data_IF_497772007559
#
_entry.id   IF_497772007559
#
_cell.length_a   1.000
_cell.length_b   1.000
_cell.length_c   1.000
_cell.angle_alpha   90.00
_cell.angle_beta   90.00
_cell.angle_gamma   90.00
#
_symmetry.space_group_name_H-M   'P 1'
#
loop_
_entity.id
_entity.type
_entity.pdbx_description
1 polymer ?
#
# COMPACT_ATOMS: atom_id res chain seq x y z
N UNK A 1 23.69 8.81 34.15
CA UNK A 1 23.90 9.72 32.57
C UNK A 1 23.01 9.73 32.26
N UNK A 2 22.06 10.25 31.93
CA UNK A 2 20.68 10.62 31.33
C UNK A 2 21.09 10.23 29.59
N UNK A 3 20.86 9.08 29.34
CA UNK A 3 20.60 8.99 27.43
C UNK A 3 19.43 10.00 27.56
N UNK A 4 19.56 11.44 26.68
CA UNK A 4 18.78 11.47 26.23
C UNK A 4 17.93 10.94 25.31
N UNK A 5 16.49 10.40 25.79
CA UNK A 5 15.36 9.76 24.77
C UNK A 5 15.41 10.43 23.84
N UNK A 6 15.86 10.28 22.63
CA UNK A 6 15.08 10.99 21.51
C UNK A 6 13.87 10.80 20.68
N UNK A 7 13.49 9.35 20.89
CA UNK A 7 12.22 8.85 20.27
C UNK A 7 11.89 8.40 21.31
N UNK A 8 10.00 8.35 21.08
CA UNK A 8 9.34 7.49 22.58
C UNK A 8 8.72 6.23 22.04
N UNK A 9 8.20 5.34 22.47
CA UNK A 9 7.18 4.28 22.02
C UNK A 9 5.68 4.60 22.55
N UNK A 10 5.41 3.40 22.25
CA UNK A 10 3.88 3.62 22.10
C UNK A 10 3.06 2.22 23.15
N UNK A 11 2.38 2.69 24.02
CA UNK A 11 2.31 1.27 24.96
C UNK A 11 1.52 0.30 24.55
N UNK A 12 1.49 -1.06 24.71
CA UNK A 12 0.50 -1.75 24.44
C UNK A 12 -0.45 -2.19 24.77
N UNK A 13 -1.62 -1.96 24.55
CA UNK A 13 -2.90 -2.28 25.46
C UNK A 13 -3.11 -3.62 25.44
N UNK A 14 -2.46 -4.43 25.13
CA UNK A 14 -2.75 -5.97 24.96
C UNK A 14 -2.57 -6.45 23.88
N UNK A 15 -2.98 -6.97 22.88
CA UNK A 15 -2.70 -7.48 21.20
C UNK A 15 -2.56 -6.61 20.18
N UNK A 16 -1.97 -5.67 20.54
CA UNK A 16 -2.10 -3.76 19.68
C UNK A 16 -1.03 -3.73 19.01
N UNK A 17 0.20 -4.56 19.10
CA UNK A 17 1.47 -4.10 18.22
C UNK A 17 1.93 -3.92 17.16
N UNK A 18 0.37 -4.61 16.23
CA UNK A 18 0.20 -4.69 14.87
C UNK A 18 0.19 -2.81 14.85
N UNK A 19 -1.27 -2.19 15.69
CA UNK A 19 -1.63 -1.18 15.17
C UNK A 19 0.31 -0.03 15.79
N UNK A 20 0.25 0.19 16.50
CA UNK A 20 1.62 0.48 17.21
C UNK A 20 2.87 0.44 16.06
N UNK A 21 2.87 0.01 15.42
CA UNK A 21 3.89 -0.13 15.05
C UNK A 21 3.55 0.30 13.12
N UNK A 22 2.58 0.14 12.89
CA UNK A 22 1.77 1.27 12.01
C UNK A 22 1.76 2.23 12.31
N UNK A 23 1.66 2.96 13.63
CA UNK A 23 1.19 4.38 14.03
C UNK A 23 2.81 5.09 14.18
N UNK A 24 4.13 4.35 14.66
CA UNK A 24 5.18 4.73 14.38
C UNK A 24 5.75 5.18 13.39
N UNK A 25 5.33 4.21 12.52
CA UNK A 25 5.80 4.34 10.80
C UNK A 25 5.44 5.95 10.06
N UNK A 26 3.94 5.62 10.27
CA UNK A 26 3.36 6.67 10.09
C UNK A 26 3.57 8.24 10.87
N UNK A 27 3.86 7.78 12.21
CA UNK A 27 4.14 9.01 12.84
C UNK A 27 5.91 9.58 12.09
N UNK A 28 6.62 8.70 11.98
CA UNK A 28 8.22 8.91 11.37
C UNK A 28 8.30 9.77 10.41
N UNK A 29 7.25 9.67 9.59
CA UNK A 29 7.04 10.06 7.95
C UNK A 29 6.58 11.04 8.40
N UNK A 30 7.55 11.97 8.14
CA UNK A 30 7.72 13.85 8.32
C UNK A 30 6.59 14.29 7.39
N UNK A 31 6.33 14.05 6.03
CA UNK A 31 5.65 14.59 5.05
C UNK A 31 4.07 14.45 5.40
N UNK A 32 4.06 12.97 6.02
CA UNK A 32 2.65 12.56 6.51
C UNK A 32 2.51 13.34 8.11
N UNK A 33 3.14 13.47 8.92
CA UNK A 33 2.85 14.03 9.98
C UNK A 33 2.90 15.74 10.46
N UNK A 34 3.55 15.98 9.42
CA UNK A 34 2.65 17.39 8.83
C UNK A 34 1.90 17.53 8.18
N UNK A 35 0.95 16.86 7.18
CA UNK A 35 -0.14 16.74 6.67
C UNK A 35 -0.77 16.38 7.56
N UNK A 36 -0.87 16.05 8.95
CA UNK A 36 -1.71 15.48 9.62
C UNK A 36 -1.98 16.79 10.89
N UNK A 37 -1.10 17.16 11.17
CA UNK A 37 -0.96 19.08 11.90
C UNK A 37 -1.30 19.94 11.51
N UNK A 38 -1.19 20.33 9.62
CA UNK A 38 -1.93 21.18 9.22
C UNK A 38 -3.20 21.42 8.62
N UNK A 39 -3.80 20.26 8.67
CA UNK A 39 -5.17 19.58 8.52
C UNK A 39 -6.07 20.96 9.01
N UNK A 40 -6.84 21.66 8.64
CA UNK A 40 -7.68 22.51 9.09
C UNK A 40 -8.88 21.43 9.74
N UNK A 41 -9.02 21.72 10.99
CA UNK A 41 -9.98 21.42 11.90
C UNK A 41 -11.05 20.62 11.58
N UNK A 42 -11.84 19.70 10.95
CA UNK A 42 -13.30 19.80 11.06
C UNK A 42 -13.48 18.74 12.47
N UNK A 43 -14.26 19.68 13.29
CA UNK A 43 -14.23 18.42 14.92
C UNK A 43 -14.46 17.73 14.95
N UNK A 44 -14.88 16.59 13.76
CA UNK A 44 -15.32 15.31 14.04
C UNK A 44 -14.34 13.87 13.53
N UNK A 45 -13.54 14.24 13.11
CA UNK A 45 -12.75 13.09 11.98
C UNK A 45 -11.26 12.59 12.84
N UNK A 46 -11.25 11.39 12.55
CA UNK A 46 -10.10 11.11 13.26
C UNK A 46 -8.74 11.73 13.06
N UNK A 47 -8.36 12.41 11.91
CA UNK A 47 -7.47 13.32 11.86
C UNK A 47 -6.78 14.23 13.19
N UNK A 48 -8.51 14.75 13.97
CA UNK A 48 -7.79 15.12 15.62
C UNK A 48 -7.07 13.86 16.67
N UNK A 49 -7.30 12.86 16.41
CA UNK A 49 -7.13 12.20 17.88
C UNK A 49 -5.77 11.42 17.41
N UNK A 50 -5.56 11.26 16.11
CA UNK A 50 -4.32 11.08 15.29
C UNK A 50 -3.33 12.31 15.56
N UNK A 51 -3.98 13.66 15.39
CA UNK A 51 -3.04 14.64 15.97
C UNK A 51 -2.43 14.61 16.99
N UNK A 52 -3.49 14.59 18.05
CA UNK A 52 -3.33 14.44 19.18
C UNK A 52 -2.48 13.72 19.70
N UNK A 53 -2.13 12.57 19.35
CA UNK A 53 -1.64 11.04 19.35
C UNK A 53 -0.19 11.49 19.20
N UNK A 54 -0.05 12.33 17.80
CA UNK A 54 1.21 12.65 17.63
C UNK A 54 1.91 13.78 18.20
N UNK A 55 1.36 14.47 18.45
CA UNK A 55 1.83 15.78 20.13
C UNK A 55 2.55 15.38 21.47
N UNK A 56 1.45 14.24 21.53
CA UNK A 56 2.18 13.31 23.01
C UNK A 56 3.08 12.57 22.77
N UNK A 57 3.31 11.92 21.41
CA UNK A 57 4.35 10.78 21.26
C UNK A 57 5.44 11.86 21.03
N UNK A 58 5.69 13.24 20.43
CA UNK A 58 6.82 13.81 20.54
C UNK A 58 7.88 14.00 22.02
N UNK A 59 6.45 13.97 22.77
CA UNK A 59 7.70 14.33 24.32
C UNK A 59 7.42 13.64 25.42
N UNK A 60 6.32 12.17 24.92
CA UNK A 60 6.42 10.79 25.83
C UNK A 60 6.03 9.65 25.00
N UNK A 61 6.41 8.31 26.04
CA UNK A 61 5.45 7.45 25.58
C UNK A 61 4.55 7.20 25.74
N UNK A 62 3.64 7.32 24.81
CA UNK A 62 1.79 7.52 24.73
C UNK A 62 1.16 6.12 24.70
N UNK A 63 -0.07 6.40 24.73
CA UNK A 63 -1.48 5.82 25.11
C UNK A 63 -1.88 6.01 23.60
N UNK A 64 -2.28 4.34 22.94
CA UNK A 64 -3.42 4.58 21.83
C UNK A 64 -4.82 4.62 21.78
N UNK A 65 -5.25 5.04 22.82
CA UNK A 65 -6.52 4.72 23.47
C UNK A 65 -7.63 5.39 22.70
N UNK A 66 -7.42 6.49 22.24
CA UNK A 66 -8.15 7.34 21.54
C UNK A 66 -8.55 6.95 20.04
N UNK A 67 -7.37 6.06 19.37
CA UNK A 67 -7.05 5.78 18.32
C UNK A 67 -7.93 4.62 17.83
N UNK A 68 -7.56 3.22 19.32
CA UNK A 68 -8.69 2.10 19.12
C UNK A 68 -9.87 2.05 19.19
N UNK A 69 -10.74 3.32 20.38
CA UNK A 69 -11.82 3.39 20.12
C UNK A 69 -12.29 4.02 19.03
N UNK A 70 -11.64 4.88 18.25
CA UNK A 70 -12.61 5.03 17.11
C UNK A 70 -12.17 4.12 16.16
N UNK A 71 -11.20 3.46 15.97
CA UNK A 71 -11.05 2.16 14.92
C UNK A 71 -11.93 1.05 15.42
N UNK A 72 -12.70 1.28 16.37
CA UNK A 72 -13.46 -0.08 17.11
C UNK A 72 -12.62 -1.52 16.88
N UNK A 73 -11.34 -1.11 17.64
CA UNK A 73 -10.54 -2.40 18.21
C UNK A 73 -10.53 -2.83 19.10
N UNK A 74 -10.79 -3.94 19.30
CA UNK A 74 -10.70 -5.40 20.62
C UNK A 74 -9.35 -5.57 20.26
N UNK A 75 -9.04 -4.59 21.47
CA UNK A 75 -7.50 -4.22 22.06
C UNK A 75 -7.10 -5.67 22.42
N UNK A 76 -7.41 -7.05 22.78
CA UNK A 76 -7.12 -8.35 23.30
C UNK A 76 -7.17 -9.13 21.76
N UNK A 77 -7.42 -8.58 20.77
CA UNK A 77 -7.56 -9.55 19.70
C UNK A 77 -6.38 -9.05 18.39
N UNK A 78 -5.66 -9.95 17.85
CA UNK A 78 -4.48 -9.65 17.21
C UNK A 78 -5.30 -9.31 15.49
N UNK A 79 -4.53 -8.43 14.90
CA UNK A 79 -5.59 -8.34 13.27
C UNK A 79 -3.85 -8.38 12.62
N UNK A 80 -4.31 -8.22 11.30
CA UNK A 80 -3.08 -7.99 10.45
C UNK A 80 -2.94 -6.34 10.16
N UNK A 81 -1.65 -5.74 10.29
CA UNK A 81 -1.28 -4.77 10.05
C UNK A 81 -1.06 -3.71 8.85
N UNK A 82 -1.60 -4.69 7.84
CA UNK A 82 -1.57 -4.07 6.38
C UNK A 82 -2.75 -3.45 6.17
N UNK A 83 -4.21 -4.03 6.86
CA UNK A 83 -5.19 -4.36 6.69
C UNK A 83 -5.64 -2.71 8.10
N UNK A 84 -4.95 -3.02 8.76
CA UNK A 84 -5.21 -1.57 9.77
C UNK A 84 -4.63 -0.11 9.10
N UNK A 85 -2.90 -0.35 8.30
CA UNK A 85 -2.89 0.62 8.00
C UNK A 85 -3.50 1.31 6.48
N UNK A 86 -4.23 0.29 5.62
CA UNK A 86 -5.25 0.47 4.81
C UNK A 86 -6.48 1.53 5.25
N UNK A 87 -7.08 1.02 6.40
CA UNK A 87 -7.95 1.59 7.06
C UNK A 87 -7.84 2.79 7.49
N UNK A 88 -6.92 3.29 7.97
CA UNK A 88 -6.11 4.39 8.61
C UNK A 88 -5.82 5.51 7.60
N UNK A 89 -5.29 4.75 6.21
CA UNK A 89 -4.94 5.88 5.26
C UNK A 89 -6.56 6.17 4.58
N UNK A 90 -7.21 5.09 4.78
CA UNK A 90 -8.79 5.82 4.20
C UNK A 90 -9.54 6.72 4.66
N UNK A 91 -8.86 6.74 6.63
CA UNK A 91 -9.91 7.71 7.55
C UNK A 91 -9.00 9.17 7.61
N UNK A 92 -7.83 9.09 7.03
CA UNK A 92 -6.88 10.58 7.45
C UNK A 92 -7.28 11.03 5.94
N UNK A 93 -7.13 12.60 6.31
CA UNK A 93 -7.38 13.47 5.08
C UNK A 93 -6.49 12.83 3.79
N UNK A 94 -7.35 13.32 3.37
CA UNK A 94 -6.48 13.53 1.56
C UNK A 94 -5.28 14.36 1.78
N UNK A 95 -4.99 15.15 2.19
CA UNK A 95 -3.58 15.94 2.16
C UNK A 95 -2.26 14.74 2.91
N UNK A 96 -2.45 14.41 3.70
CA UNK A 96 -2.05 13.16 4.73
C UNK A 96 -1.83 11.77 3.72
N UNK A 97 -3.35 11.28 3.05
CA UNK A 97 -2.55 10.02 2.18
C UNK A 97 -2.58 9.84 1.04
N UNK A 98 -2.45 11.44 0.36
CA UNK A 98 -1.67 11.77 -1.20
C UNK A 98 -0.35 11.03 -1.12
N UNK A 99 0.33 10.66 -0.12
CA UNK A 99 1.90 10.47 0.18
C UNK A 99 1.85 9.09 -0.50
N UNK A 100 1.15 8.34 -0.19
CA UNK A 100 1.05 6.88 -0.13
C UNK A 100 0.12 6.26 -1.65
N UNK A 101 -0.65 6.96 -2.10
CA UNK A 101 -1.40 6.51 -3.37
C UNK A 101 -0.86 6.38 -4.86
N UNK A 102 -0.46 5.22 -4.68
CA UNK A 102 -0.24 5.23 -6.26
C UNK A 102 -1.36 5.08 -7.00
N UNK A 103 -1.06 4.53 -8.52
CA UNK A 103 -2.25 4.04 -9.26
C UNK A 103 -1.73 3.32 -10.35
N UNK A 104 -2.05 2.20 -11.00
CA UNK A 104 -2.08 1.02 -11.81
C UNK A 104 -2.80 0.98 -12.94
N UNK A 105 -2.44 1.00 -13.88
CA UNK A 105 -3.30 0.98 -15.40
C UNK A 105 -3.43 -0.96 -15.38
N UNK A 106 -4.77 -1.18 -15.58
CA UNK A 106 -4.84 -3.16 -15.14
C UNK A 106 -5.70 -2.80 -16.75
N UNK A 107 -4.76 -3.54 -17.68
CA UNK A 107 -5.06 -3.63 -19.16
C UNK A 107 -5.11 -5.30 -19.43
N UNK A 108 -6.83 -5.56 -19.95
CA UNK A 108 -7.10 -6.59 -20.69
C UNK A 108 -6.34 -7.07 -21.97
N UNK A 109 -5.69 -7.54 -22.41
CA UNK A 109 -5.99 -8.09 -24.32
C UNK A 109 -6.61 -9.08 -24.65
N UNK A 110 -7.43 -8.71 -25.53
CA UNK A 110 -7.71 -10.33 -25.90
C UNK A 110 -6.78 -11.11 -27.09
N UNK A 111 -6.33 -11.94 -27.53
CA UNK A 111 -5.60 -12.68 -28.51
C UNK A 111 -5.81 -12.76 -29.81
N UNK A 112 -7.16 -12.83 -30.18
CA UNK A 112 -7.84 -13.45 -31.07
C UNK A 112 -8.25 -11.94 -31.87
N UNK A 113 -9.34 -11.27 -31.46
CA UNK A 113 -9.92 -9.98 -31.77
C UNK A 113 -9.00 -8.44 -31.55
N UNK A 114 -8.02 -8.72 -30.41
CA UNK A 114 -7.22 -7.45 -30.06
C UNK A 114 -7.96 -6.22 -29.21
N UNK A 115 -8.95 -6.50 -29.17
CA UNK A 115 -9.79 -5.85 -27.81
C UNK A 115 -9.39 -5.59 -26.96
N UNK A 116 -9.08 -4.18 -26.61
CA UNK A 116 -8.67 -4.22 -24.55
C UNK A 116 -9.16 -3.44 -23.92
N UNK A 117 -9.52 -3.59 -22.88
CA UNK A 117 -10.00 -3.15 -21.56
C UNK A 117 -8.64 -2.36 -20.61
N UNK A 118 -9.43 -0.84 -20.38
CA UNK A 118 -8.10 -0.18 -19.09
C UNK A 118 -8.75 0.23 -18.16
N UNK A 119 -8.35 0.02 -17.28
CA UNK A 119 -8.91 0.37 -15.60
C UNK A 119 -8.14 1.04 -15.03
N UNK A 120 -8.25 2.26 -14.47
CA UNK A 120 -7.72 2.62 -13.30
C UNK A 120 -7.77 1.98 -11.63
N UNK A 121 -6.27 1.56 -11.44
CA UNK A 121 -6.71 1.26 -10.17
C UNK A 121 -5.94 1.65 -9.27
N UNK A 122 -6.51 2.53 -8.35
CA UNK A 122 -5.07 2.68 -7.19
C UNK A 122 -5.26 2.33 -6.41
N UNK A 123 -4.13 2.25 -5.48
CA UNK A 123 -3.09 1.78 -3.99
C UNK A 123 -2.93 2.42 -3.26
N UNK A 124 -2.77 1.79 -2.29
CA UNK A 124 -2.38 2.32 -1.11
C UNK A 124 -0.70 1.24 -0.65
N UNK A 125 -0.79 0.33 -1.34
CA UNK A 125 0.66 -0.84 -1.37
C UNK A 125 -0.01 -1.90 -2.38
N UNK A 126 1.52 -2.37 -2.81
CA UNK A 126 1.47 -3.47 -3.70
C UNK A 126 1.82 -4.45 -2.63
N UNK A 127 0.91 -5.74 -3.22
CA UNK A 127 0.64 -6.94 -2.00
C UNK A 127 1.41 -8.22 -3.39
N UNK A 128 2.82 -8.17 -2.62
CA UNK A 128 3.67 -9.38 -3.27
C UNK A 128 3.78 -10.69 -2.63
N UNK A 129 3.47 -11.58 -3.40
CA UNK A 129 3.37 -12.86 -3.36
C UNK A 129 4.52 -13.61 -3.23
N UNK A 130 4.82 -14.64 -2.43
CA UNK A 130 6.23 -15.38 -2.17
C UNK A 130 6.53 -16.06 -3.13
N UNK A 131 6.35 -16.02 -4.33
CA UNK A 131 6.75 -16.91 -5.17
C UNK A 131 8.25 -17.58 -5.59
N UNK A 132 7.69 -18.66 -5.61
CA UNK A 132 9.52 -19.93 -5.71
C UNK A 132 10.29 -19.15 -6.91
N UNK A 133 11.38 -18.38 -6.68
CA UNK A 133 12.90 -18.53 -7.39
C UNK A 133 13.22 -19.44 -7.63
N UNK A 134 13.97 -19.85 -9.06
CA UNK A 134 14.52 -20.64 -9.12
C UNK A 134 16.40 -20.78 -9.09
N UNK A 135 16.48 -19.57 -8.08
CA UNK A 135 18.00 -20.02 -7.33
C UNK A 135 17.59 -19.77 -5.59
N UNK A 136 16.36 -20.48 -5.73
CA UNK A 136 16.27 -20.51 -4.12
C UNK A 136 16.12 -19.31 -2.79
N UNK A 137 16.32 -18.21 -3.28
CA UNK A 137 15.80 -16.94 -1.93
C UNK A 137 14.76 -15.90 -3.23
N UNK A 138 14.04 -15.76 -2.67
CA UNK A 138 13.64 -14.80 -3.10
C UNK A 138 13.82 -13.39 -2.35
N UNK A 139 13.74 -12.49 -3.46
CA UNK A 139 14.12 -11.01 -3.37
C UNK A 139 12.73 -9.84 -3.49
N UNK A 140 13.09 -8.59 -3.03
CA UNK A 140 11.90 -8.16 -3.21
C UNK A 140 11.76 -7.74 -4.76
N UNK A 141 12.68 -7.23 -4.91
CA UNK A 141 13.17 -6.76 -6.41
C UNK A 141 12.34 -8.18 -7.13
N UNK A 142 12.36 -9.12 -7.38
CA UNK A 142 12.02 -10.07 -7.79
C UNK A 142 10.25 -9.87 -7.78
N UNK A 143 10.25 -10.09 -6.52
CA UNK A 143 8.40 -9.78 -6.43
C UNK A 143 7.85 -8.80 -6.49
N UNK A 144 8.43 -7.67 -7.09
CA UNK A 144 8.00 -6.61 -7.98
C UNK A 144 7.91 -6.73 -9.42
N UNK A 145 9.35 -7.34 -9.77
CA UNK A 145 9.19 -7.76 -11.17
C UNK A 145 7.73 -8.55 -11.50
N UNK A 146 7.52 -10.05 -10.89
CA UNK A 146 6.37 -10.75 -11.16
C UNK A 146 5.43 -10.21 -10.68
N UNK A 147 5.50 -9.07 -10.28
CA UNK A 147 3.93 -8.70 -9.92
C UNK A 147 3.34 -7.34 -11.11
N UNK A 148 4.71 -7.22 -12.02
CA UNK A 148 4.11 -6.12 -13.25
C UNK A 148 4.56 -6.72 -14.78
N UNK A 149 5.18 -8.10 -14.42
CA UNK A 149 4.79 -9.30 -15.42
C UNK A 149 3.79 -9.47 -16.18
N UNK A 150 3.56 -9.71 -17.38
CA UNK A 150 1.81 -9.82 -18.12
C UNK A 150 2.09 -11.48 -17.85
N UNK A 151 0.38 -11.66 -17.36
CA UNK A 151 -0.05 -12.77 -17.38
C UNK A 151 -1.15 -12.98 -18.46
N UNK A 152 -0.64 -14.56 -18.73
CA UNK A 152 -1.25 -15.18 -19.68
C UNK A 152 -2.47 -15.98 -19.53
N UNK A 153 -3.85 -16.28 -19.94
CA UNK A 153 -4.52 -17.35 -19.84
C UNK A 153 -5.02 -18.16 -21.18
N UNK A 154 -4.92 -19.11 -21.23
CA UNK A 154 -4.84 -19.84 -22.13
C UNK A 154 -5.35 -21.09 -21.98
N UNK A 155 -5.91 -21.71 -22.74
CA UNK A 155 -6.78 -23.56 -22.49
C UNK A 155 -8.19 -23.16 -21.71
N UNK A 156 -8.08 -23.90 -19.99
CA UNK A 156 -9.19 -23.62 -19.02
C UNK A 156 -9.12 -22.82 -18.67
N UNK A 157 -8.25 -21.78 -18.61
CA UNK A 157 -7.88 -20.53 -17.67
C UNK A 157 -8.56 -19.35 -18.93
N UNK A 158 -9.13 -19.26 -19.89
CA UNK A 158 -9.11 -18.22 -20.62
C UNK A 158 -10.68 -17.60 -20.25
N UNK A 159 -10.19 -16.14 -20.36
CA UNK A 159 -11.28 -14.94 -19.74
C UNK A 159 -12.45 -14.98 -21.05
N UNK A 160 -13.45 -14.43 -20.65
CA UNK A 160 -14.49 -14.04 -21.24
C UNK A 160 -14.33 -13.03 -22.13
N UNK A 161 -14.29 -12.86 -23.59
CA UNK A 161 -14.44 -11.47 -24.19
C UNK A 161 -15.34 -11.18 -24.80
N UNK A 162 -16.17 -10.05 -24.14
CA UNK A 162 -17.70 -9.53 -24.84
C UNK A 162 -17.56 -9.46 -26.11
N UNK A 163 -16.29 -8.69 -27.49
CA UNK A 163 -16.11 -8.86 -28.44
C UNK A 163 -16.24 -9.85 -29.27
N UNK A 164 -15.87 -11.12 -28.82
CA UNK A 164 -16.15 -12.38 -29.42
C UNK A 164 -17.04 -13.55 -29.06
N UNK A 165 -17.61 -12.69 -28.02
CA UNK A 165 -19.07 -13.86 -27.25
C UNK A 165 -18.69 -15.07 -27.01
N UNK A 166 -17.10 -15.35 -26.27
CA UNK A 166 -16.53 -16.64 -26.13
C UNK A 166 -15.22 -16.14 -24.89
N UNK A 167 -14.76 -17.21 -24.72
CA UNK A 167 -13.50 -17.88 -24.10
C UNK A 167 -12.06 -17.79 -25.10
N UNK A 168 -11.57 -16.60 -24.78
CA UNK A 168 -10.08 -16.47 -25.45
C UNK A 168 -9.06 -16.46 -24.76
N UNK A 169 -8.11 -16.43 -25.53
CA UNK A 169 -6.91 -16.18 -24.64
C UNK A 169 -6.20 -15.22 -24.42
N UNK A 170 -6.08 -14.46 -22.94
CA UNK A 170 -6.18 -13.42 -22.42
C UNK A 170 -4.81 -12.61 -21.81
N UNK A 171 -4.62 -11.69 -22.61
CA UNK A 171 -2.92 -11.67 -21.55
C UNK A 171 -3.59 -10.15 -20.40
N UNK A 172 -3.13 -10.17 -19.53
CA UNK A 172 -3.45 -9.38 -18.47
C UNK A 172 -2.03 -8.42 -17.96
N UNK A 173 -2.18 -7.09 -17.75
CA UNK A 173 -1.26 -6.69 -17.22
C UNK A 173 -1.26 -5.37 -16.57
N UNK A 174 -0.31 -5.02 -15.43
CA UNK A 174 -0.53 -3.96 -14.98
C UNK A 174 0.68 -2.83 -15.01
N UNK A 175 0.42 -1.47 -15.48
CA UNK A 175 1.08 -0.90 -15.50
C UNK A 175 1.46 0.39 -14.32
N UNK A 176 2.19 0.36 -14.03
CA UNK A 176 2.70 1.78 -12.62
C UNK A 176 2.47 3.09 -13.75
N UNK A 177 1.45 4.06 -13.44
CA UNK A 177 1.40 5.24 -13.50
C UNK A 177 1.12 6.09 -13.11
N UNK A 178 1.29 5.86 -11.95
CA UNK A 178 1.37 7.06 -10.59
C UNK A 178 2.16 6.51 -9.80
N UNK A 179 3.30 6.88 -9.34
CA UNK A 179 4.29 6.08 -8.41
C UNK A 179 4.01 6.89 -7.22
N UNK A 180 3.86 6.73 -5.84
CA UNK A 180 3.92 7.21 -4.76
C UNK A 180 4.66 8.14 -4.55
N UNK A 181 4.82 9.13 -3.32
CA UNK A 181 5.94 9.35 -2.76
C UNK A 181 6.51 8.35 -1.82
N UNK A 182 5.78 7.66 -1.19
CA UNK A 182 6.43 6.68 -0.22
C UNK A 182 5.16 5.59 -0.77
N UNK A 183 6.32 4.53 -1.23
CA UNK A 183 5.74 3.15 -1.51
C UNK A 183 5.93 2.09 -0.38
N UNK A 184 4.80 1.11 -0.30
CA UNK A 184 4.42 0.36 0.51
C UNK A 184 4.35 -0.60 -0.18
N UNK A 185 4.86 -1.83 0.14
CA UNK A 185 4.72 -3.37 -0.40
C UNK A 185 4.52 -4.20 0.65
N UNK A 186 3.53 -5.19 0.57
CA UNK A 186 2.98 -6.02 1.60
C UNK A 186 3.11 -7.25 1.56
N UNK A 187 4.22 -7.95 1.93
CA UNK A 187 4.64 -9.31 1.70
C UNK A 187 3.94 -10.27 2.11
N UNK A 188 2.82 -10.97 1.15
CA UNK A 188 1.76 -12.42 1.48
C UNK A 188 2.19 -13.38 1.96
N UNK A 189 3.23 -13.36 3.15
CA UNK A 189 3.38 -14.09 4.23
C UNK A 189 2.50 -15.12 4.58
N UNK A 190 1.09 -14.81 4.74
CA UNK A 190 0.06 -15.40 4.90
C UNK A 190 -0.74 -16.16 3.59
N UNK A 191 -0.45 -17.47 3.55
CA UNK A 191 -1.28 -18.55 2.45
C UNK A 191 -1.70 -19.60 2.80
N UNK A 192 -2.92 -20.08 1.87
CA UNK A 192 -3.26 -21.16 2.18
C UNK A 192 -2.78 -22.21 1.64
N UNK A 193 -2.21 -23.46 2.75
CA UNK A 193 -1.43 -24.58 1.93
C UNK A 193 -2.78 -25.53 1.73
N UNK A 194 -2.80 -25.93 0.55
CA UNK A 194 -3.68 -26.84 -0.23
C UNK A 194 -3.57 -27.93 0.52
N UNK A 195 -2.58 -28.62 0.59
CA UNK A 195 -1.98 -29.67 0.67
C UNK A 195 -2.06 -30.32 2.70
N UNK A 196 -2.20 -29.01 2.89
CA UNK A 196 -2.26 -29.29 4.68
C UNK A 196 -3.78 -28.92 4.68
N UNK A 197 -4.49 -27.99 4.17
CA UNK A 197 -5.74 -27.70 4.20
C UNK A 197 -5.96 -26.39 5.20
N UNK A 198 -4.54 -26.12 5.08
CA UNK A 198 -4.77 -24.95 6.43
C UNK A 198 -3.92 -23.64 6.27
N UNK A 199 -4.14 -22.66 6.45
CA UNK A 199 -3.52 -21.63 6.26
C UNK A 199 -2.20 -21.80 7.47
N UNK A 200 -1.11 -21.26 6.65
CA UNK A 200 0.46 -21.19 7.36
C UNK A 200 1.08 -20.23 6.87
N UNK A 201 2.35 -19.79 7.83
CA UNK A 201 2.85 -18.32 7.88
C UNK A 201 3.91 -18.86 6.58
N UNK A 202 4.35 -18.59 6.17
CA UNK A 202 5.62 -18.57 4.90
C UNK A 202 6.63 -17.44 5.83
N UNK A 203 7.61 -18.50 6.18
CA UNK A 203 8.63 -17.95 7.20
C UNK A 203 10.00 -18.28 5.95
N UNK A 204 9.89 -18.05 5.05
CA UNK A 204 11.34 -18.21 3.62
C UNK A 204 12.38 -16.75 4.24
N UNK A 205 13.27 -17.03 4.21
CA UNK A 205 14.38 -16.00 4.33
C UNK A 205 13.66 -14.96 2.52
N UNK A 206 13.87 -13.90 3.11
CA UNK A 206 13.34 -12.84 1.70
C UNK A 206 14.65 -11.99 1.88
N UNK A 207 15.26 -11.78 0.89
CA UNK A 207 16.14 -10.55 0.27
C UNK A 207 15.49 -9.22 0.20
N UNK A 208 15.82 -8.36 1.39
CA UNK A 208 14.83 -7.06 1.24
C UNK A 208 16.06 -6.25 1.56
N UNK A 209 15.63 -5.85 -0.01
CA UNK A 209 16.82 -4.55 -0.28
C UNK A 209 16.81 -2.90 0.01
N UNK A 210 17.99 -2.46 0.30
CA UNK A 210 17.68 -1.06 1.17
C UNK A 210 17.17 -0.19 -0.51
N UNK A 211 17.39 -0.37 -1.17
CA UNK A 211 17.28 0.40 -2.40
C UNK A 211 16.46 -0.61 -3.67
N UNK A 212 15.56 0.42 -4.04
CA UNK A 212 14.92 -0.06 -5.34
C UNK A 212 14.52 0.56 -6.65
N UNK A 213 14.34 -0.26 -7.60
CA UNK A 213 14.03 0.50 -8.76
C UNK A 213 12.78 0.29 -9.48
N UNK A 214 12.01 1.14 -10.01
CA UNK A 214 10.56 0.75 -10.29
C UNK A 214 10.96 1.25 -11.77
N UNK A 215 9.84 0.60 -12.41
CA UNK A 215 9.93 1.26 -14.07
C UNK A 215 9.90 2.70 -13.92
N UNK A 216 10.15 3.41 -15.35
CA UNK A 216 10.03 4.98 -15.43
C UNK A 216 11.47 5.55 -14.38
N UNK A 217 12.47 4.86 -14.42
CA UNK A 217 13.49 5.21 -13.70
C UNK A 217 13.35 5.77 -12.13
N UNK A 218 12.43 5.26 -11.42
CA UNK A 218 11.67 5.76 -10.38
C UNK A 218 13.01 4.67 -9.15
N UNK A 219 13.36 5.34 -8.67
CA UNK A 219 14.31 4.76 -7.42
C UNK A 219 13.75 5.68 -6.11
N UNK A 220 13.78 4.04 -5.12
CA UNK A 220 13.23 4.46 -4.03
C UNK A 220 13.90 3.81 -3.01
N UNK A 221 14.21 4.39 -1.75
CA UNK A 221 14.97 4.33 -0.44
C UNK A 221 14.25 3.52 0.73
N UNK A 222 14.84 2.12 1.11
CA UNK A 222 13.82 1.94 2.32
C UNK A 222 14.35 2.71 3.45
N UNK A 223 13.25 3.48 4.83
CA UNK A 223 12.79 3.78 5.35
C UNK A 223 12.68 3.34 6.78
N UNK A 224 11.49 1.95 6.77
CA UNK A 224 10.88 1.44 7.52
C UNK A 224 10.51 0.02 6.71
N UNK A 225 10.86 -0.89 8.38
CA UNK A 225 10.35 -2.07 7.82
C UNK A 225 9.51 -3.24 9.06
N UNK A 226 8.22 -3.63 8.98
CA UNK A 226 7.30 -3.80 9.64
C UNK A 226 7.47 -5.26 9.87
N UNK A 227 8.15 -5.96 11.31
CA UNK A 227 8.26 -7.36 11.28
C UNK A 227 6.86 -7.66 12.02
N UNK A 228 6.32 -9.03 11.48
CA UNK A 228 5.75 -9.90 12.17
C UNK A 228 6.54 -11.31 12.95
N UNK A 229 6.47 -11.73 13.81
CA UNK A 229 7.10 -12.65 14.50
C UNK A 229 6.08 -13.61 14.74
N UNK A 230 6.35 -15.04 14.89
CA UNK A 230 4.98 -15.92 15.52
C UNK A 230 4.51 -16.47 14.37
N UNK A 231 3.19 -16.66 14.34
CA UNK A 231 1.92 -17.31 13.35
C UNK A 231 0.78 -16.44 13.37
N UNK A 232 0.21 -17.64 12.65
CA UNK A 232 -1.58 -16.65 11.61
C UNK A 232 -2.24 -16.84 12.90
N UNK A 233 -1.99 -17.87 14.06
CA UNK A 233 -2.78 -18.05 15.44
C UNK A 233 -1.90 -16.52 16.41
N UNK A 234 -1.66 -15.95 16.06
CA UNK A 234 -0.94 -15.16 17.14
C UNK A 234 1.08 -14.64 16.77
N UNK A 235 0.87 -13.87 17.09
CA UNK A 235 2.71 -13.09 16.94
C UNK A 235 2.97 -11.55 17.36
N UNK A 236 3.88 -11.13 17.48
CA UNK A 236 4.23 -9.90 17.85
C UNK A 236 4.83 -8.64 16.30
N UNK A 237 4.23 -7.83 16.43
CA UNK A 237 4.54 -6.63 15.40
C UNK A 237 6.01 -5.78 16.11
N UNK A 238 6.97 -5.64 15.12
CA UNK A 238 8.05 -4.36 15.62
C UNK A 238 7.94 -3.65 14.62
N UNK A 239 8.27 -2.61 14.70
CA UNK A 239 8.61 -1.50 13.60
C UNK A 239 10.14 -1.64 13.46
N UNK A 240 11.18 -1.32 12.51
CA UNK A 240 12.47 -1.08 12.35
C UNK A 240 12.28 0.42 11.24
N UNK A 241 12.73 1.28 12.19
CA UNK A 241 12.75 3.04 10.92
C UNK A 241 14.19 3.56 11.30
N UNK A 242 14.71 3.65 9.82
CA UNK A 242 15.35 5.41 10.15
C UNK A 242 14.85 6.39 9.45
N UNK A 243 15.00 7.61 10.90
CA UNK A 243 14.22 8.52 10.63
C UNK A 243 15.23 9.25 9.51
N UNK A 244 14.11 10.17 8.99
CA UNK A 244 14.59 10.91 7.40
C UNK A 244 16.12 12.43 8.31
N UNK A 245 15.78 12.45 9.37
CA UNK A 245 16.80 13.75 9.83
C UNK A 245 18.22 12.66 10.38
N UNK A 246 18.62 11.17 10.12
CA UNK A 246 19.48 10.59 10.34
C UNK A 246 19.92 9.25 10.43
N UNK A 247 21.40 9.23 9.67
CA UNK A 247 21.35 7.94 9.51
C UNK A 247 21.83 6.54 10.37
N UNK A 248 20.96 6.50 11.43
CA UNK A 248 21.11 5.29 12.52
C UNK A 248 18.99 4.69 12.17
N UNK A 249 19.57 3.34 12.13
CA UNK A 249 17.95 2.74 12.48
C UNK A 249 17.86 2.79 14.11
N UNK A 250 16.35 2.94 14.31
CA UNK A 250 15.43 2.24 15.72
C UNK A 250 14.90 1.10 15.35
N UNK A 251 14.77 0.18 16.33
CA UNK A 251 13.79 -0.47 16.83
C UNK A 251 12.83 0.07 17.87
N UNK A 252 11.76 -0.05 17.42
CA UNK A 252 10.37 0.27 17.91
C UNK A 252 9.56 -1.09 17.85
N UNK A 253 9.70 -1.54 19.55
CA UNK A 253 8.64 -2.85 20.02
C UNK A 253 8.19 -2.14 21.25
N UNK A 254 6.34 -1.36 20.48
CA UNK A 254 6.01 -0.96 21.57
C UNK A 254 6.70 0.54 22.40
N UNK A 255 6.61 0.10 23.79
CA UNK A 255 7.20 1.31 24.58
C UNK A 255 8.18 1.35 24.32
N UNK A 256 8.99 0.24 24.20
CA UNK A 256 10.67 0.62 24.32
C UNK A 256 11.41 1.10 22.62
N UNK A 257 12.31 1.46 22.87
CA UNK A 257 12.81 2.38 21.39
C UNK A 257 14.18 1.70 21.40
N UNK A 258 15.02 0.95 20.37
CA UNK A 258 16.53 0.80 21.17
C UNK A 258 17.25 1.12 19.62
N UNK A 259 18.16 1.82 19.75
CA UNK A 259 19.13 2.20 18.71
C UNK A 259 19.73 1.12 18.19
N UNK A 260 19.82 0.59 17.06
CA UNK A 260 20.56 0.08 16.40
C UNK A 260 21.70 0.28 16.33
N UNK A 261 22.70 -0.59 16.57
CA UNK A 261 23.92 -0.23 15.44
C UNK A 261 24.63 0.12 13.92
N UNK A 262 25.63 0.58 13.35
CA UNK A 262 25.52 0.97 12.19
C UNK A 262 26.01 -0.52 11.59
N UNK A 263 25.37 -1.81 11.78
CA UNK A 263 25.64 -2.87 11.03
C UNK A 263 25.11 -2.98 9.80
N UNK A 264 23.68 -2.05 9.67
CA UNK A 264 22.51 -2.20 9.15
C UNK A 264 22.96 -1.24 7.71
N UNK A 265 23.80 -0.22 7.90
CA UNK A 265 24.36 1.01 6.92
C UNK A 265 25.66 0.81 6.09
N UNK A 266 25.94 -0.68 6.50
CA UNK A 266 26.94 -1.41 5.21
C UNK A 266 26.49 -2.58 4.53
N UNK A 267 25.36 -2.55 4.28
CA UNK A 267 24.55 -4.02 3.90
C UNK A 267 23.78 -3.15 2.27
N UNK A 268 23.79 -4.17 1.38
CA UNK A 268 22.41 -3.59 0.08
C UNK A 268 21.56 -4.48 0.39
N UNK A 269 21.22 -5.51 0.95
CA UNK A 269 19.94 -5.70 1.90
C UNK A 269 20.22 -6.44 2.77
N UNK A 270 18.69 -6.70 3.45
CA UNK A 270 18.19 -7.55 4.54
C UNK A 270 18.07 -8.87 4.55
N UNK A 271 18.39 -9.90 5.50
CA UNK A 271 17.79 -11.08 5.38
C UNK A 271 16.86 -11.04 6.24
N UNK A 272 15.33 -11.05 5.65
CA UNK A 272 14.44 -11.01 6.73
C UNK A 272 13.29 -12.30 6.66
N UNK A 273 13.02 -12.72 7.42
CA UNK A 273 12.16 -14.03 7.74
C UNK A 273 11.23 -13.32 8.26
N UNK A 274 10.89 -12.27 8.81
CA UNK A 274 9.71 -11.11 9.60
C UNK A 274 8.99 -10.68 8.73
N UNK A 275 9.61 -9.63 7.70
CA UNK A 275 8.93 -8.74 7.31
C UNK A 275 7.90 -8.77 6.40
N UNK A 276 7.32 -8.03 6.95
CA UNK A 276 5.90 -8.19 6.27
C UNK A 276 5.36 -6.73 5.74
N UNK A 277 5.99 -5.81 5.65
CA UNK A 277 5.37 -4.12 5.32
C UNK A 277 6.37 -3.78 5.15
N UNK A 278 6.94 -3.10 3.93
CA UNK A 278 8.03 -2.12 4.02
C UNK A 278 8.15 -1.04 3.40
N UNK A 279 8.78 0.02 3.54
CA UNK A 279 8.33 1.29 3.59
C UNK A 279 9.24 2.08 2.43
N UNK A 280 9.24 2.68 2.07
CA UNK A 280 10.42 2.77 0.65
C UNK A 280 10.16 4.37 0.16
N UNK A 281 11.20 5.26 0.66
CA UNK A 281 10.90 6.64 0.27
C UNK A 281 11.76 7.07 -1.25
N UNK A 282 10.83 7.73 -2.01
CA UNK A 282 11.02 8.34 -3.22
C UNK A 282 12.23 8.62 -3.38
N UNK A 283 13.38 8.72 -3.68
CA UNK A 283 14.67 9.60 -4.17
C UNK A 283 14.48 10.14 -4.82
N UNK A 284 14.45 12.17 -4.44
CA UNK A 284 13.97 12.87 -5.75
C UNK A 284 15.69 12.94 -6.49
N UNK A 285 15.24 12.81 -7.64
CA UNK A 285 16.77 12.96 -9.31
C UNK A 285 16.89 14.33 -8.98
N UNK A 286 18.05 14.55 -7.52
CA UNK A 286 18.52 15.89 -7.78
C UNK A 286 19.19 16.14 -9.26
N UNK A 287 18.62 16.74 -10.04
CA UNK A 287 19.49 16.93 -11.13
C UNK A 287 20.76 17.45 -10.70
N UNK A 288 21.63 17.14 -11.07
CA UNK A 288 23.32 16.66 -11.10
C UNK A 288 23.10 17.73 -12.19
N UNK A 289 22.97 19.59 -11.91
CA UNK A 289 23.87 20.51 -12.36
C UNK A 289 25.73 19.68 -12.81
N UNK A 290 25.68 19.69 -14.04
CA UNK A 290 27.04 19.56 -14.14
C UNK A 290 27.40 20.62 -14.16
N UNK A 291 27.93 21.09 -13.62
CA UNK A 291 28.78 22.96 -13.54
C UNK A 291 29.96 22.25 -13.75
N UNK A 292 30.49 22.43 -14.80
CA UNK A 292 31.89 23.17 -15.44
C UNK A 292 31.76 22.51 -16.95
N UNK A 293 31.89 24.35 -18.10
CA UNK A 293 32.54 24.12 -18.89
C UNK A 293 32.01 24.84 -20.03
N UNK A 294 31.41 25.92 -20.56
CA UNK A 294 31.04 26.98 -21.40
C UNK A 294 30.47 28.21 -21.07
N UNK A 295 31.20 28.85 -21.13
CA UNK A 295 30.63 30.28 -21.15
C UNK A 295 30.83 30.69 -22.93
N UNK A 296 29.26 31.51 -23.32
CA UNK A 296 29.41 31.88 -24.70
C UNK A 296 28.58 30.62 -25.82
N UNK A 297 27.40 30.58 -26.04
CA UNK A 297 26.89 31.15 -26.95
C UNK A 297 25.07 30.77 -26.68
N UNK A 298 24.27 31.83 -26.35
CA UNK A 298 23.07 31.84 -26.77
C UNK A 298 21.72 32.22 -26.50
N UNK A 299 22.39 33.96 -26.46
CA UNK A 299 21.09 34.63 -26.22
C UNK A 299 20.39 33.86 -27.73
N UNK A 300 19.23 33.64 -27.27
CA UNK A 300 18.07 33.39 -28.52
C UNK A 300 16.91 32.17 -28.29
N UNK A 301 16.03 32.07 -27.16
CA UNK A 301 15.34 31.34 -26.89
C UNK A 301 14.16 31.95 -26.32
N UNK A 302 14.14 33.62 -25.60
CA UNK A 302 13.26 33.94 -24.49
C UNK A 302 12.24 35.20 -25.53
N UNK A 303 11.50 34.63 -26.41
CA UNK A 303 10.73 35.28 -27.47
C UNK A 303 9.40 34.59 -27.79
N UNK A 304 8.88 33.56 -26.80
CA UNK A 304 7.68 33.01 -27.38
C UNK A 304 7.22 32.87 -25.90
N UNK A 305 7.09 33.89 -25.07
CA UNK A 305 5.51 33.59 -24.21
C UNK A 305 4.97 35.01 -24.40
N UNK A 306 3.86 34.88 -24.99
CA UNK A 306 2.64 36.04 -24.79
C UNK A 306 1.74 36.19 -26.44
N UNK A 307 0.95 35.03 -26.36
CA UNK A 307 -0.47 35.45 -26.95
C UNK A 307 -1.20 34.01 -26.96
N UNK A 308 -2.75 33.87 -25.91
CA UNK A 308 -3.55 34.32 -25.77
C UNK A 308 -4.16 34.24 -24.76
N UNK A 309 -4.78 35.25 -23.92
CA UNK A 309 -5.78 35.06 -23.11
C UNK A 309 -7.19 36.15 -23.87
N UNK A 310 -8.55 35.39 -24.08
CA UNK A 310 -9.25 35.57 -23.33
C UNK A 310 -10.48 35.53 -24.24
N UNK A 311 -11.79 34.40 -23.71
CA UNK A 311 -12.47 34.40 -24.17
C UNK A 311 -13.57 33.52 -23.74
N UNK A 312 -13.72 32.86 -22.58
CA UNK A 312 -15.63 33.03 -22.00
C UNK A 312 -15.95 32.96 -21.11
N UNK A 313 -16.91 33.75 -20.54
CA UNK A 313 -17.47 34.38 -19.15
C UNK A 313 -18.80 34.25 -19.13
N UNK A 314 -18.83 32.74 -18.37
CA UNK A 314 -20.35 32.82 -17.41
C UNK A 314 -21.91 31.99 -17.76
N UNK A 315 -22.48 31.37 -16.89
CA UNK A 315 -21.98 31.13 -15.54
C UNK A 315 -22.88 29.99 -15.05
N UNK A 316 -22.31 29.64 -13.33
CA UNK A 316 -23.04 28.33 -12.52
C UNK A 316 -24.17 27.16 -12.80
N UNK A 317 -23.73 26.79 -12.51
CA UNK A 317 -24.69 25.56 -11.81
C UNK A 317 -23.94 24.36 -10.73
N UNK A 318 -23.43 24.76 -8.88
CA UNK A 318 -23.19 24.29 -7.68
C UNK A 318 -24.77 23.28 -7.86
N UNK A 319 -23.94 21.84 -7.84
CA UNK A 319 -24.97 20.81 -6.84
C UNK A 319 -24.11 19.49 -6.39
N UNK A 320 -24.15 19.73 -5.10
CA UNK A 320 -24.05 18.18 -4.63
C UNK A 320 -23.47 16.93 -4.64
N UNK A 321 -22.82 16.21 -4.27
CA UNK A 321 -22.64 15.02 -3.76
C UNK A 321 -23.50 14.43 -2.31
N UNK A 322 -24.48 13.44 -3.60
CA UNK A 322 -25.34 12.52 -2.05
C UNK A 322 -25.31 10.79 -2.93
N UNK A 323 -24.99 10.25 -1.36
CA UNK A 323 -25.98 9.41 -1.49
C UNK A 323 -25.96 8.83 -2.69
N UNK A 324 -24.99 7.44 -3.03
CA UNK A 324 -25.39 5.77 -4.27
C UNK A 324 -25.72 4.77 -3.51
N UNK A 325 -26.92 4.79 -3.07
CA UNK A 325 -27.17 3.28 -2.83
C UNK A 325 -28.33 3.28 -4.13
N UNK A 326 -28.56 2.65 -5.25
CA UNK A 326 -29.17 2.34 -6.22
C UNK A 326 -29.78 1.23 -5.95
N UNK A 327 -31.40 0.66 -5.46
CA UNK A 327 -31.36 -0.20 -5.49
C UNK A 327 -32.71 -0.49 -6.78
N UNK A 328 -32.36 -1.31 -7.72
CA UNK A 328 -33.56 -1.51 -8.45
C UNK A 328 -34.14 -2.37 -8.71
N UNK A 329 -35.33 -2.38 -8.17
CA UNK A 329 -36.61 -3.70 -8.78
C UNK A 329 -37.03 -2.79 -10.00
N UNK A 330 -37.33 -4.88 -10.53
CA UNK A 330 -37.98 -4.94 -11.86
C UNK A 330 -38.67 -6.02 -11.52
N UNK A 331 -39.94 -5.67 -12.13
CA UNK A 331 -40.97 -6.23 -12.21
C UNK A 331 -41.42 -7.73 -12.43
N UNK A 332 -41.90 -8.62 -11.84
CA UNK A 332 -42.17 -9.90 -12.22
C UNK A 332 -43.61 -10.06 -12.98
N UNK A 333 -43.35 -10.70 -13.99
CA UNK A 333 -44.50 -11.88 -15.18
C UNK A 333 -43.73 -12.75 -15.68
N UNK A 334 -43.79 -13.73 -14.99
CA UNK A 334 -44.37 -15.26 -15.55
C UNK A 334 -43.56 -15.72 -16.79
N UNK A 335 -42.34 -16.80 -16.47
CA UNK A 335 -42.24 -18.48 -17.57
C UNK A 335 -40.93 -18.83 -18.09
N UNK A 336 -40.69 -19.16 -16.78
CA UNK A 336 -40.01 -20.27 -16.82
C UNK A 336 -38.10 -20.32 -18.19
N UNK A 337 -37.23 -20.18 -17.41
CA UNK A 337 -35.67 -20.31 -18.05
C UNK A 337 -34.52 -20.40 -16.65
N UNK A 338 -33.87 -21.33 -16.82
CA UNK A 338 -32.84 -22.44 -16.37
C UNK A 338 -31.74 -21.48 -15.66
N UNK A 339 -31.12 -21.40 -14.11
CA UNK A 339 -30.14 -21.19 -13.77
C UNK A 339 -29.21 -20.10 -14.17
N UNK A 340 -28.91 -18.86 -14.26
CA UNK A 340 -28.40 -17.94 -14.41
C UNK A 340 -27.18 -17.45 -13.47
N UNK A 341 -26.08 -17.17 -13.28
CA UNK A 341 -25.06 -17.25 -12.62
C UNK A 341 -25.37 -15.65 -12.11
N UNK A 342 -25.57 -14.96 -10.88
CA UNK A 342 -25.58 -13.70 -10.70
C UNK A 342 -23.63 -13.43 -10.38
N UNK A 343 -22.70 -12.63 -10.85
CA UNK A 343 -21.93 -12.39 -10.56
C UNK A 343 -21.69 -10.78 -9.55
N UNK A 344 -21.62 -10.90 -8.31
CA UNK A 344 -21.10 -9.45 -7.38
C UNK A 344 -19.87 -9.37 -7.49
N UNK A 345 -19.38 -8.44 -8.21
CA UNK A 345 -18.54 -8.19 -8.10
C UNK A 345 -17.92 -6.92 -6.88
N UNK A 346 -16.73 -7.41 -6.06
CA UNK A 346 -16.55 -7.10 -5.16
C UNK A 346 -14.86 -7.29 -4.76
N UNK A 347 -14.21 -5.79 -5.20
CA UNK A 347 -13.09 -5.54 -5.20
C UNK A 347 -11.86 -6.48 -5.84
N UNK A 348 -11.85 -6.88 -7.16
CA UNK A 348 -10.12 -6.74 -7.63
C UNK A 348 -9.31 -7.99 -7.09
N UNK A 349 -9.62 -9.10 -7.16
CA UNK A 349 -8.98 -10.79 -7.12
C UNK A 349 -10.15 -11.40 -7.12
N UNK A 350 -10.14 -11.61 -8.83
CA UNK A 350 -10.31 -13.25 -9.56
C UNK A 350 -9.60 -14.17 -8.93
N UNK A 351 -9.94 -14.87 -7.66
CA UNK A 351 -9.58 -15.85 -7.71
C UNK A 351 -10.79 -17.33 -8.17
N UNK A 352 -10.39 -17.84 -9.19
CA UNK A 352 -11.05 -19.19 -9.88
C UNK A 352 -10.88 -20.18 -8.79
N UNK A 353 -12.37 -20.37 -8.43
CA UNK A 353 -12.16 -21.54 -7.13
C UNK A 353 -13.57 -22.34 -7.83
N UNK A 354 -12.93 -23.33 -8.38
CA UNK A 354 -13.96 -23.82 -8.56
C UNK A 354 -14.65 -25.09 -7.31
N UNK A 355 -15.75 -25.08 -7.38
CA UNK A 355 -17.03 -25.07 -5.78
C UNK A 355 -16.67 -26.68 -4.92
N UNK A 356 -16.46 -26.41 -3.78
CA UNK A 356 -17.22 -27.63 -2.78
C UNK A 356 -17.82 -26.64 -1.81
N UNK A 357 -19.38 -26.17 -2.42
CA UNK A 357 -20.56 -26.08 -1.23
C UNK A 357 -20.10 -26.96 0.33
N UNK A 358 -19.48 -26.07 1.76
CA UNK A 358 -20.99 -26.75 2.51
C UNK A 358 -20.54 -25.84 3.88
N UNK A 359 -21.09 -24.91 4.50
CA UNK A 359 -21.30 -24.60 6.31
C UNK A 359 -20.42 -24.37 6.39
N UNK A 360 -20.16 -23.08 6.80
CA UNK A 360 -20.32 -21.86 8.54
C UNK A 360 -20.23 -20.69 7.98
N UNK A 361 -21.14 -19.66 8.26
CA UNK A 361 -20.85 -18.12 8.44
C UNK A 361 -20.53 -18.51 10.39
N UNK A 362 -19.53 -17.66 10.84
CA UNK A 362 -19.40 -17.01 11.92
C UNK A 362 -18.14 -17.33 12.34
N UNK A 363 -17.68 -15.65 12.93
CA UNK A 363 -15.61 -15.71 13.13
C UNK A 363 -14.87 -15.81 11.87
N UNK A 364 -14.39 -14.76 11.49
CA UNK A 364 -13.88 -13.24 12.80
C UNK A 364 -13.82 -12.28 11.87
#
# INVERSE_FOLDING_TARGET
MNRDIKYYGLRNQGATCYLNSILQVLFMTRKFREAVESSKHHENDFNVRLHALFESLKEKTSETTEVTKTLRIEVYEQQDAGHYLEKILSLVSDEASKIFRGKLIHRTICRECHSNTEDDVPFFFLSLPLMDSKNGNFSVNDGIQEFLKDAEFYGEDQLYCDHCEDNRDTTVKYKLQHHPEILILLLKRFEYNYSHMSYSKDSRPVDVCYTINLPENQTYEMYAMVDHFGTLRGGHYTATIKPEEEDSWYEFNDSSVTLLGNQMLQRKFEKSRSAHLLFYRKQSIALQDEGQNGEEEQRDLAANLNLIVELDRRPERTCWYQNNYVAISLPSSTGFCEASTCTVICNGVVNVFTRLKNRIFSWF
#
